data_IF_268912677515
#
_entry.id   IF_268912677515
#
_cell.length_a   1.000
_cell.length_b   1.000
_cell.length_c   1.000
_cell.angle_alpha   90.00
_cell.angle_beta   90.00
_cell.angle_gamma   90.00
#
_symmetry.space_group_name_H-M   'P 1'
#
loop_
_entity.id
_entity.type
_entity.pdbx_description
1 polymer ?
#
# COMPACT_ATOMS: atom_id res chain seq x y z
N UNK A 1 19.31 -4.37 58.43
CA UNK A 1 19.59 -4.73 56.98
C UNK A 1 18.24 -3.85 56.79
N UNK A 2 18.36 -2.58 55.99
CA UNK A 2 17.01 -1.84 56.08
C UNK A 2 16.11 -2.03 54.33
N UNK A 3 15.24 -2.86 55.12
CA UNK A 3 14.56 -3.38 54.27
C UNK A 3 13.39 -2.49 53.36
N UNK A 4 13.62 -1.10 54.11
CA UNK A 4 12.36 0.06 53.04
C UNK A 4 13.66 0.46 51.80
N UNK A 5 14.83 0.32 51.69
CA UNK A 5 15.48 0.45 50.84
C UNK A 5 15.65 -0.21 49.82
N UNK A 6 16.04 -1.49 49.66
CA UNK A 6 15.57 -2.98 49.19
C UNK A 6 14.30 -2.48 48.26
N UNK A 7 13.46 -2.48 48.90
CA UNK A 7 12.14 -2.21 48.32
C UNK A 7 11.79 -1.27 47.20
N UNK A 8 12.56 -0.14 48.16
CA UNK A 8 11.97 1.01 47.10
C UNK A 8 12.99 0.88 45.87
N UNK A 9 14.16 0.03 45.80
CA UNK A 9 15.02 -0.39 44.48
C UNK A 9 14.38 -1.10 43.48
N UNK A 10 13.91 -1.95 43.89
CA UNK A 10 12.93 -2.94 43.48
C UNK A 10 11.74 -2.40 42.67
N UNK A 11 10.99 -1.38 43.25
CA UNK A 11 9.75 -0.78 42.69
C UNK A 11 10.44 0.20 41.39
N UNK A 12 11.73 0.70 41.82
CA UNK A 12 12.34 1.41 40.80
C UNK A 12 12.61 1.07 39.46
N UNK A 13 13.36 -0.31 40.08
CA UNK A 13 13.60 -0.98 38.59
C UNK A 13 12.27 -1.89 38.29
N UNK A 14 11.42 -2.15 38.18
CA UNK A 14 10.15 -2.08 37.41
C UNK A 14 9.29 -1.29 36.78
N UNK A 15 9.35 -0.06 37.30
CA UNK A 15 8.69 0.54 36.52
C UNK A 15 9.28 1.52 35.81
N UNK A 16 10.84 1.45 35.20
CA UNK A 16 11.30 1.35 34.30
C UNK A 16 11.73 0.22 33.35
N UNK A 17 11.45 -0.67 33.97
CA UNK A 17 11.02 -2.09 32.95
C UNK A 17 9.79 -1.84 31.86
N UNK A 18 9.10 -1.34 32.45
CA UNK A 18 7.32 -0.98 31.77
C UNK A 18 7.64 0.21 30.88
N UNK A 19 8.48 1.33 31.13
CA UNK A 19 8.61 2.21 30.31
C UNK A 19 8.97 2.03 28.73
N UNK A 20 10.27 0.92 28.56
CA UNK A 20 10.52 0.60 27.99
C UNK A 20 9.91 -0.46 27.08
N UNK A 21 9.05 -1.39 27.54
CA UNK A 21 7.93 -2.09 26.69
C UNK A 21 7.19 -1.09 25.61
N UNK A 22 6.67 0.20 26.03
CA UNK A 22 5.49 1.08 25.76
C UNK A 22 6.61 1.21 24.10
N UNK A 23 7.39 2.06 23.98
CA UNK A 23 8.16 2.71 23.24
C UNK A 23 8.68 1.91 21.90
N UNK A 24 8.10 0.80 21.63
CA UNK A 24 8.64 -0.28 20.72
C UNK A 24 7.47 -0.53 19.85
N UNK A 25 6.11 -0.67 20.33
CA UNK A 25 5.14 -1.58 19.57
C UNK A 25 4.17 -0.20 18.93
N UNK A 26 4.99 0.76 18.33
CA UNK A 26 4.91 1.31 16.70
C UNK A 26 5.89 0.89 16.16
N UNK A 27 6.16 -0.05 15.63
CA UNK A 27 6.66 -0.36 14.45
C UNK A 27 5.41 -0.18 13.57
N UNK A 28 5.36 0.75 12.78
CA UNK A 28 4.98 1.18 11.12
C UNK A 28 6.02 0.02 10.91
N UNK A 29 4.99 -1.12 10.24
CA UNK A 29 5.20 -1.80 9.73
C UNK A 29 5.37 -1.37 8.11
N UNK A 30 6.41 -0.34 8.44
CA UNK A 30 7.89 -0.25 7.22
C UNK A 30 7.99 -1.48 6.83
N UNK A 31 7.34 -2.26 5.45
CA UNK A 31 7.56 -3.31 5.08
C UNK A 31 9.10 -3.12 4.32
N UNK A 32 10.50 -3.66 4.31
CA UNK A 32 11.10 -3.00 4.01
C UNK A 32 11.45 -3.44 1.99
N UNK A 33 10.52 -4.05 1.52
CA UNK A 33 10.24 -3.89 0.20
C UNK A 33 9.84 -2.71 -0.16
N UNK A 34 9.14 -1.78 0.50
CA UNK A 34 7.96 -0.90 0.10
C UNK A 34 8.90 0.26 -1.00
N UNK A 35 10.28 0.43 -0.44
CA UNK A 35 11.40 1.38 -1.28
C UNK A 35 11.39 1.23 -2.80
N UNK A 36 11.87 -0.06 -2.95
CA UNK A 36 12.35 -0.25 -4.39
C UNK A 36 10.78 -0.39 -5.09
N UNK A 37 10.00 -1.12 -4.91
CA UNK A 37 8.18 -1.22 -5.39
C UNK A 37 7.50 0.42 -5.76
N UNK A 38 8.03 1.25 -4.98
CA UNK A 38 7.80 2.57 -4.74
C UNK A 38 8.67 3.35 -5.42
N UNK A 39 9.83 3.31 -6.19
CA UNK A 39 10.73 3.44 -6.65
C UNK A 39 10.44 3.60 -8.27
N UNK A 40 9.49 2.16 -8.58
CA UNK A 40 9.24 1.62 -9.59
C UNK A 40 7.76 2.40 -10.01
N UNK A 41 7.36 2.25 -9.15
CA UNK A 41 5.79 2.96 -9.22
C UNK A 41 6.08 4.35 -9.51
N UNK A 42 6.69 5.33 -8.86
CA UNK A 42 7.51 7.06 -8.98
C UNK A 42 7.91 6.92 -10.71
N UNK A 43 8.96 5.77 -10.48
CA UNK A 43 9.09 5.99 -12.39
C UNK A 43 8.18 5.59 -13.46
N UNK A 44 7.79 4.96 -13.38
CA UNK A 44 6.29 5.09 -13.64
C UNK A 44 5.07 6.17 -14.20
N UNK A 45 5.13 6.84 -13.07
CA UNK A 45 4.10 8.37 -12.91
C UNK A 45 4.94 9.07 -13.40
N UNK A 46 6.66 9.09 -13.58
CA UNK A 46 7.40 10.21 -14.10
C UNK A 46 6.96 10.49 -15.51
N UNK A 47 6.73 9.57 -15.94
CA UNK A 47 6.28 9.66 -17.65
C UNK A 47 4.55 9.74 -17.90
N UNK A 48 3.96 10.39 -16.58
CA UNK A 48 2.43 10.89 -16.65
C UNK A 48 2.38 12.57 -16.19
N UNK A 49 3.48 13.38 -16.64
CA UNK A 49 3.82 14.76 -16.41
C UNK A 49 3.69 15.01 -14.86
N UNK A 50 3.85 13.82 -14.04
CA UNK A 50 4.06 14.41 -12.41
C UNK A 50 5.51 15.23 -12.77
N UNK A 51 6.04 16.00 -12.16
CA UNK A 51 7.30 16.51 -11.28
C UNK A 51 7.83 16.17 -10.06
N UNK A 52 9.10 16.25 -9.68
CA UNK A 52 9.52 16.04 -8.46
C UNK A 52 8.66 15.91 -7.46
N UNK A 53 8.71 16.83 -7.24
CA UNK A 53 8.15 17.67 -5.65
C UNK A 53 6.56 16.78 -5.71
N UNK A 54 5.54 16.67 -7.17
CA UNK A 54 4.26 15.77 -6.79
C UNK A 54 4.53 14.53 -6.79
N UNK A 55 5.85 13.77 -7.24
CA UNK A 55 6.03 12.43 -7.20
C UNK A 55 6.55 11.84 -5.74
N UNK A 56 7.19 13.33 -4.79
CA UNK A 56 7.64 13.04 -3.99
C UNK A 56 6.46 12.68 -2.83
N UNK A 57 5.50 13.55 -3.28
CA UNK A 57 4.27 13.60 -2.39
C UNK A 57 2.70 12.56 -2.51
N UNK A 58 3.32 11.63 -3.50
CA UNK A 58 1.99 10.81 -4.30
C UNK A 58 1.64 10.13 -3.53
N UNK A 59 0.30 9.67 -3.16
CA UNK A 59 0.27 8.46 -1.73
C UNK A 59 0.05 7.23 -2.91
N UNK A 60 0.95 6.41 -2.57
CA UNK A 60 1.30 5.31 -2.75
C UNK A 60 0.75 4.06 -1.34
N UNK A 61 -0.41 3.21 -1.56
CA UNK A 61 -1.15 2.39 -0.83
C UNK A 61 -1.01 0.59 -1.07
N UNK A 62 0.03 -0.01 -0.26
CA UNK A 62 -0.55 -1.75 -0.77
C UNK A 62 -1.73 -1.72 -0.21
N UNK A 63 -2.46 -2.62 -1.39
CA UNK A 63 -3.80 -3.27 -1.09
C UNK A 63 -3.70 -4.86 -0.33
N UNK A 64 -2.47 -5.53 -0.89
CA UNK A 64 -2.39 -6.90 -0.94
C UNK A 64 -1.78 -7.43 -1.99
N UNK A 65 -1.39 -8.94 -1.77
CA UNK A 65 -0.82 -9.80 -3.13
C UNK A 65 -2.16 -10.96 -3.72
N UNK A 66 -1.74 -10.69 -4.93
CA UNK A 66 -2.72 -12.06 -5.92
C UNK A 66 -1.98 -12.53 -6.74
N UNK A 67 -1.24 -13.70 -6.81
CA UNK A 67 -0.86 -14.51 -7.48
C UNK A 67 0.94 -13.86 -8.28
N UNK A 68 1.26 -13.57 -7.16
CA UNK A 68 2.58 -13.27 -6.72
C UNK A 68 2.72 -11.47 -7.06
N UNK A 69 1.50 -11.24 -7.65
CA UNK A 69 1.27 -9.50 -7.86
C UNK A 69 1.28 -8.85 -6.43
N UNK A 70 2.39 -7.77 -5.89
CA UNK A 70 1.75 -7.20 -5.39
C UNK A 70 0.79 -6.07 -5.63
N UNK A 71 0.14 -5.57 -4.94
CA UNK A 71 -1.23 -4.17 -5.73
C UNK A 71 -1.26 -3.47 -4.72
N UNK A 72 -1.12 -2.31 -5.30
CA UNK A 72 -0.91 -1.12 -5.07
C UNK A 72 -2.01 -0.07 -5.84
N UNK A 73 -2.64 0.89 -4.51
CA UNK A 73 -3.20 2.06 -5.01
C UNK A 73 -2.42 2.98 -5.33
N UNK A 74 -2.41 4.00 -6.45
CA UNK A 74 -1.52 5.27 -6.43
C UNK A 74 -2.81 5.40 -7.02
N UNK A 75 -2.46 7.45 -6.46
CA UNK A 75 -3.30 8.49 -6.31
C UNK A 75 -2.63 9.02 -7.83
N UNK A 76 -3.79 9.24 -8.89
CA UNK A 76 -3.52 9.98 -9.78
C UNK A 76 -4.57 11.27 -9.95
N UNK A 77 -3.38 12.24 -10.56
CA UNK A 77 -3.74 13.52 -10.34
C UNK A 77 -4.62 14.21 -11.16
N UNK A 78 -5.16 13.66 -12.30
CA UNK A 78 -6.31 13.92 -13.06
C UNK A 78 -7.53 13.77 -12.98
N UNK A 79 -8.94 13.88 -13.09
CA UNK A 79 -10.10 13.36 -12.73
C UNK A 79 -10.37 12.65 -14.10
N UNK A 80 -10.86 11.61 -13.55
CA UNK A 80 -11.52 10.82 -14.71
C UNK A 80 -12.53 10.91 -15.28
N UNK A 81 -12.49 11.55 -16.96
CA UNK A 81 -13.65 11.52 -17.90
C UNK A 81 -14.75 11.33 -17.62
N UNK A 82 -16.11 12.05 -17.72
CA UNK A 82 -17.28 11.70 -17.44
C UNK A 82 -17.39 10.91 -18.78
N UNK A 83 -17.18 10.23 -19.71
CA UNK A 83 -17.25 9.58 -20.97
C UNK A 83 -16.61 8.13 -20.82
N UNK A 84 -15.53 7.85 -19.94
CA UNK A 84 -14.73 6.77 -19.73
C UNK A 84 -16.56 5.55 -19.43
N UNK A 85 -16.20 4.49 -19.34
CA UNK A 85 -16.97 3.51 -18.75
C UNK A 85 -16.37 2.57 -18.06
N UNK A 86 -17.24 1.99 -17.06
CA UNK A 86 -16.30 0.78 -15.96
C UNK A 86 -16.14 -0.21 -17.47
N UNK A 87 -15.16 -0.88 -17.10
CA UNK A 87 -14.64 -2.39 -17.73
C UNK A 87 -15.44 -3.65 -17.55
N UNK A 88 -15.38 -4.50 -17.85
CA UNK A 88 -16.14 -5.63 -17.37
C UNK A 88 -14.98 -6.77 -18.03
N UNK A 89 -14.41 -7.54 -16.67
CA UNK A 89 -13.77 -8.50 -17.29
C UNK A 89 -14.48 -10.21 -16.05
N UNK A 90 -14.74 -10.92 -16.78
CA UNK A 90 -14.71 -12.37 -16.26
C UNK A 90 -16.19 -11.95 -15.57
N UNK A 91 -17.36 -10.87 -15.89
CA UNK A 91 -18.23 -11.07 -15.03
C UNK A 91 -18.21 -10.02 -13.75
N UNK A 92 -16.58 -9.15 -13.30
CA UNK A 92 -16.58 -7.89 -12.69
C UNK A 92 -16.40 -7.17 -13.38
N UNK A 93 -17.38 -5.91 -12.30
CA UNK A 93 -17.44 -4.40 -12.99
C UNK A 93 -16.42 -3.70 -12.20
N UNK A 94 -15.24 -3.41 -12.64
CA UNK A 94 -14.24 -2.70 -12.17
C UNK A 94 -14.82 -0.90 -12.09
N UNK A 95 -14.73 -0.34 -11.25
CA UNK A 95 -14.70 1.22 -11.24
C UNK A 95 -13.32 1.87 -12.49
N UNK A 96 -13.88 2.54 -13.13
CA UNK A 96 -13.55 3.68 -14.26
C UNK A 96 -12.04 3.84 -13.62
N UNK A 97 -11.81 4.97 -12.56
CA UNK A 97 -10.69 4.88 -11.70
C UNK A 97 -9.67 4.25 -11.35
N UNK A 98 -10.07 2.99 -11.27
CA UNK A 98 -9.20 1.89 -11.18
C UNK A 98 -7.91 1.90 -12.03
N UNK A 99 -8.63 1.63 -13.53
CA UNK A 99 -7.71 2.30 -14.37
C UNK A 99 -6.03 2.75 -14.35
N UNK A 100 -6.89 4.22 -14.20
CA UNK A 100 -5.38 4.90 -13.59
C UNK A 100 -4.48 4.55 -12.22
N UNK A 101 -5.30 4.41 -11.15
CA UNK A 101 -4.97 4.19 -9.89
C UNK A 101 -4.44 3.25 -9.10
N UNK A 102 -4.93 1.47 -10.08
CA UNK A 102 -4.22 0.75 -9.62
C UNK A 102 -3.29 -0.15 -10.74
N UNK A 103 -1.99 -0.51 -9.73
CA UNK A 103 -0.71 -1.07 -10.29
C UNK A 103 -0.22 -2.18 -9.57
N UNK A 104 0.40 -3.50 -10.51
CA UNK A 104 0.59 -4.26 -9.72
C UNK A 104 2.10 -4.46 -10.28
N UNK A 105 2.94 -4.98 -9.09
CA UNK A 105 4.31 -5.37 -9.02
C UNK A 105 4.39 -6.52 -9.00
N UNK A 106 5.42 -7.32 -9.72
CA UNK A 106 6.07 -8.95 -9.75
C UNK A 106 6.89 -8.53 -10.81
N UNK A 107 8.26 -9.86 -10.10
CA UNK A 107 9.29 -9.93 -10.37
C UNK A 107 9.91 -8.31 -10.77
N UNK A 108 9.94 -7.38 -9.70
CA UNK A 108 10.04 -5.80 -10.21
C UNK A 108 9.82 -5.30 -11.80
N UNK A 109 8.95 -5.97 -12.11
CA UNK A 109 8.00 -4.93 -13.46
C UNK A 109 7.24 -4.44 -12.84
N UNK A 110 6.35 -3.53 -13.23
CA UNK A 110 4.99 -2.74 -13.25
C UNK A 110 4.36 -3.57 -14.27
N UNK A 111 2.54 -3.85 -13.58
CA UNK A 111 1.82 -4.15 -14.65
C UNK A 111 0.80 -3.20 -13.87
N UNK A 112 0.19 -2.38 -15.28
CA UNK A 112 -1.21 -1.53 -15.39
C UNK A 112 -2.17 -2.79 -14.99
N UNK A 113 -3.24 -2.34 -14.52
CA UNK A 113 -5.04 -3.20 -14.25
C UNK A 113 -5.05 -3.95 -15.55
N UNK A 114 -4.90 -2.92 -16.97
CA UNK A 114 -5.26 -3.22 -18.22
C UNK A 114 -4.16 -4.50 -18.24
N UNK A 115 -2.86 -4.57 -18.05
CA UNK A 115 -1.86 -5.65 -18.78
C UNK A 115 -2.38 -6.49 -17.26
N UNK A 116 -2.57 -6.76 -16.50
CA UNK A 116 -2.90 -7.48 -15.42
C UNK A 116 -4.29 -8.58 -15.74
N UNK A 117 -5.28 -7.64 -16.47
CA UNK A 117 -6.78 -8.27 -16.71
C UNK A 117 -6.42 -9.11 -18.61
N UNK A 118 -5.86 -8.48 -18.73
CA UNK A 118 -5.43 -8.92 -20.48
C UNK A 118 -4.15 -9.61 -20.90
N UNK A 119 -3.53 -9.93 -20.50
CA UNK A 119 -1.71 -10.07 -20.96
C UNK A 119 -1.53 -10.91 -19.61
N UNK A 120 -2.19 -11.50 -18.43
CA UNK A 120 -1.68 -12.51 -17.85
C UNK A 120 -2.65 -13.49 -17.19
N UNK A 121 -2.70 -14.26 -16.58
CA UNK A 121 -3.55 -15.30 -16.02
C UNK A 121 -3.79 -15.10 -14.76
N UNK A 122 -3.91 -13.93 -13.96
CA UNK A 122 -4.12 -13.00 -13.06
C UNK A 122 -6.02 -13.62 -12.51
N UNK A 123 -5.99 -13.91 -10.70
CA UNK A 123 -7.44 -14.33 -10.59
C UNK A 123 -7.86 -13.07 -10.38
N UNK A 124 -8.74 -12.77 -11.65
CA UNK A 124 -9.73 -11.70 -11.69
C UNK A 124 -10.49 -11.52 -10.28
N UNK A 125 -11.30 -12.69 -9.81
CA UNK A 125 -12.01 -12.11 -8.81
C UNK A 125 -11.33 -11.67 -7.23
N UNK A 126 -10.30 -12.22 -6.71
CA UNK A 126 -9.37 -11.68 -5.92
C UNK A 126 -8.58 -10.18 -6.01
N UNK A 127 -8.50 -9.98 -7.41
CA UNK A 127 -7.56 -8.32 -8.15
C UNK A 127 -9.20 -7.61 -7.30
N UNK A 128 -10.17 -8.00 -7.98
CA UNK A 128 -11.56 -7.05 -8.12
C UNK A 128 -11.99 -6.98 -6.31
N UNK A 129 -11.71 -8.26 -5.73
CA UNK A 129 -12.03 -8.37 -4.15
C UNK A 129 -10.88 -6.86 -3.22
N UNK A 130 -9.87 -7.14 -3.66
CA UNK A 130 -8.85 -5.62 -3.40
C UNK A 130 -9.19 -4.21 -3.51
N UNK A 131 -9.78 -4.34 -5.09
CA UNK A 131 -9.77 -2.72 -5.45
C UNK A 131 -11.01 -2.75 -5.10
N UNK A 132 -12.64 -3.35 -4.98
CA UNK A 132 -13.44 -2.81 -4.01
C UNK A 132 -13.37 -2.13 -2.80
N UNK A 133 -12.19 -2.70 -2.00
CA UNK A 133 -12.15 -2.17 -0.83
C UNK A 133 -11.41 -1.34 -0.84
N UNK A 134 -11.31 -0.26 -1.94
CA UNK A 134 -10.27 1.03 -1.78
C UNK A 134 -11.88 2.01 -2.53
N UNK A 135 -12.65 1.46 -3.13
CA UNK A 135 -13.65 2.16 -3.12
C UNK A 135 -14.77 2.39 -1.96
N UNK A 136 -14.27 1.49 -1.26
CA UNK A 136 -15.53 2.00 -0.04
C UNK A 136 -14.70 2.58 1.27
N UNK A 137 -13.88 3.53 0.73
CA UNK A 137 -12.95 4.73 1.44
C UNK A 137 -13.34 6.35 1.10
N UNK A 138 -14.28 6.05 -0.58
CA UNK A 138 -14.37 7.74 -0.45
C UNK A 138 -15.50 8.32 0.17
#
# INVERSE_FOLDING_TARGET
MNYKKIIFSILFLLISLISFIILTNCKSSQNSNSSSDEKIIKEFRSHQKYSSSELKAIEIKYLGKVDNYKIYYVSYKEQVSANEKPFIKDNYIFPIAAQTRIVGIKEKELYTLGNMLYETQINVQQLYNLVLKVDNYK
#
